data_IF_315002799988
#
_entry.id   IF_315002799988
#
_cell.length_a   1.000
_cell.length_b   1.000
_cell.length_c   1.000
_cell.angle_alpha   90.00
_cell.angle_beta   90.00
_cell.angle_gamma   90.00
#
_symmetry.space_group_name_H-M   'P 1'
#
loop_
_entity.id
_entity.type
_entity.pdbx_description
1 polymer ?
#
# COMPACT_ATOMS: atom_id res chain seq x y z
N UNK A 1 -24.33 -14.36 25.26
CA UNK A 1 -24.21 -13.06 25.40
C UNK A 1 -23.49 -12.73 23.82
N UNK A 2 -23.84 -11.72 23.42
CA UNK A 2 -23.47 -11.05 22.45
C UNK A 2 -22.47 -9.85 22.56
N UNK A 3 -21.46 -10.21 22.03
CA UNK A 3 -20.12 -9.07 22.47
C UNK A 3 -20.07 -8.51 20.95
N UNK A 4 -20.65 -6.65 22.13
CA UNK A 4 -20.34 -6.04 20.97
C UNK A 4 -19.12 -5.90 20.42
N UNK A 5 -19.17 -5.97 18.82
CA UNK A 5 -18.29 -5.51 17.76
C UNK A 5 -18.39 -4.87 17.38
N UNK A 6 -18.82 -3.68 18.60
CA UNK A 6 -18.44 -1.83 18.57
C UNK A 6 -16.92 -1.56 18.74
N UNK A 7 -15.65 -1.66 17.75
CA UNK A 7 -14.55 -1.32 18.27
C UNK A 7 -13.41 -1.92 17.30
N UNK A 8 -13.60 -3.11 16.72
CA UNK A 8 -12.81 -4.00 16.16
C UNK A 8 -12.76 -3.36 14.37
N UNK A 9 -11.64 -2.20 14.49
CA UNK A 9 -11.17 -1.58 12.93
C UNK A 9 -10.61 -2.83 12.23
N UNK A 10 -11.27 -2.64 11.62
CA UNK A 10 -10.84 -4.25 10.37
C UNK A 10 -10.81 -3.09 8.78
N UNK A 11 -9.81 -3.19 8.12
CA UNK A 11 -9.06 -3.11 6.72
C UNK A 11 -8.48 -1.66 6.70
N UNK A 12 -7.16 -1.88 7.43
CA UNK A 12 -6.35 -0.77 7.73
C UNK A 12 -5.64 -0.21 5.96
N UNK A 13 -5.75 0.93 5.82
CA UNK A 13 -5.68 1.22 4.30
C UNK A 13 -4.28 2.52 4.76
N UNK A 14 -3.21 2.21 3.59
CA UNK A 14 -2.35 3.20 3.57
C UNK A 14 -1.57 3.43 2.27
N UNK A 15 -1.72 4.63 2.03
CA UNK A 15 -0.69 5.47 1.24
C UNK A 15 0.77 5.64 1.48
N UNK A 16 1.41 4.66 1.24
CA UNK A 16 2.82 5.03 1.22
C UNK A 16 3.37 6.26 0.35
N UNK A 17 2.54 6.72 -0.51
CA UNK A 17 2.97 7.39 -1.71
C UNK A 17 1.86 7.75 -2.54
N UNK A 18 1.86 9.18 -2.73
CA UNK A 18 0.91 9.51 -3.13
C UNK A 18 -0.57 9.76 -2.53
N UNK A 19 -1.61 9.64 -3.23
CA UNK A 19 -3.10 9.81 -2.68
C UNK A 19 -4.35 9.07 -3.66
N UNK A 20 -5.51 9.26 -3.10
CA UNK A 20 -6.90 9.22 -4.49
C UNK A 20 -6.50 10.41 -4.99
N UNK A 21 -6.61 10.33 -6.10
CA UNK A 21 -6.89 11.38 -7.32
C UNK A 21 -8.52 11.58 -7.72
N UNK A 22 -8.55 12.94 -8.10
CA UNK A 22 -10.24 12.97 -8.67
C UNK A 22 -9.57 13.23 -10.06
N UNK A 23 -8.81 12.12 -10.51
CA UNK A 23 -8.57 12.11 -11.71
C UNK A 23 -9.65 11.32 -12.91
N UNK A 24 -10.31 11.81 -13.90
CA UNK A 24 -11.07 11.98 -14.74
C UNK A 24 -10.83 9.96 -15.40
N UNK A 25 -11.65 9.29 -15.36
CA UNK A 25 -11.56 7.71 -15.91
C UNK A 25 -11.81 7.79 -17.41
N UNK A 26 -11.38 8.00 -18.42
CA UNK A 26 -11.57 7.73 -19.64
C UNK A 26 -12.10 6.51 -20.23
N UNK A 27 -13.10 6.58 -21.21
CA UNK A 27 -13.33 5.16 -21.53
C UNK A 27 -12.46 3.73 -22.18
N UNK A 28 -11.37 3.99 -22.32
CA UNK A 28 -9.97 3.48 -22.45
C UNK A 28 -8.85 3.96 -21.67
N UNK A 29 -8.30 2.87 -20.87
CA UNK A 29 -7.09 3.03 -19.72
C UNK A 29 -6.30 1.93 -19.81
N UNK A 30 -4.87 2.27 -19.91
CA UNK A 30 -4.02 1.76 -19.35
C UNK A 30 -3.09 1.92 -18.53
N UNK A 31 -2.80 0.88 -17.17
CA UNK A 31 -2.17 1.73 -16.26
C UNK A 31 -1.27 0.64 -16.25
N UNK A 32 0.09 0.93 -15.88
CA UNK A 32 1.37 0.55 -15.74
C UNK A 32 1.34 0.11 -13.66
N UNK A 33 1.38 -0.67 -13.44
CA UNK A 33 1.32 -1.27 -11.53
C UNK A 33 2.32 -2.36 -11.62
N UNK A 34 2.58 -2.43 -10.58
CA UNK A 34 3.28 -3.65 -9.83
C UNK A 34 1.96 -4.07 -8.37
N UNK A 35 1.70 -5.62 -8.39
CA UNK A 35 0.59 -5.84 -7.72
C UNK A 35 1.42 -6.99 -7.09
N UNK A 36 1.15 -6.73 -5.35
CA UNK A 36 2.28 -7.29 -4.48
C UNK A 36 1.07 -8.27 -3.36
N UNK A 37 1.37 -9.34 -2.56
CA UNK A 37 0.23 -9.59 -1.72
C UNK A 37 1.34 -9.81 -0.64
N UNK A 38 1.20 -9.93 0.66
CA UNK A 38 1.66 -9.51 2.15
C UNK A 38 1.20 -11.23 3.14
N UNK A 39 1.99 -11.47 4.08
CA UNK A 39 1.66 -11.83 4.83
C UNK A 39 2.05 -10.75 6.32
N UNK A 40 1.05 -11.24 7.55
CA UNK A 40 1.54 -10.22 8.45
C UNK A 40 2.58 -10.37 9.07
N UNK A 41 3.83 -11.51 8.58
CA UNK A 41 4.79 -10.93 8.95
C UNK A 41 5.80 -10.56 7.70
N UNK A 42 5.24 -9.94 7.02
CA UNK A 42 5.77 -8.92 5.52
C UNK A 42 6.26 -9.89 4.65
N UNK A 43 5.96 -11.04 4.88
CA UNK A 43 6.41 -11.70 3.45
C UNK A 43 5.79 -11.95 2.13
N UNK A 44 6.81 -11.79 1.14
CA UNK A 44 5.99 -12.02 -0.16
C UNK A 44 4.87 -13.28 -0.34
N UNK A 45 3.60 -13.47 -0.48
CA UNK A 45 3.20 -14.60 -1.02
C UNK A 45 2.61 -15.05 -2.79
N UNK A 46 2.19 -13.38 -2.85
CA UNK A 46 2.53 -13.64 -4.20
C UNK A 46 2.35 -12.37 -4.99
N UNK A 47 2.93 -12.23 -6.43
CA UNK A 47 3.12 -10.62 -6.96
C UNK A 47 4.42 -10.56 -8.43
N UNK A 48 4.64 -10.11 -8.96
CA UNK A 48 4.93 -9.72 -9.81
C UNK A 48 6.76 -9.68 -8.76
N UNK A 49 8.05 -9.73 -9.33
CA UNK A 49 9.32 -9.86 -9.39
C UNK A 49 9.58 -8.07 -9.61
N UNK A 50 10.01 -7.50 -8.31
CA UNK A 50 10.28 -5.85 -8.19
C UNK A 50 11.13 -5.43 -9.32
N UNK A 51 12.14 -6.23 -9.61
CA UNK A 51 13.25 -6.19 -10.90
C UNK A 51 12.63 -6.25 -12.27
N UNK A 52 11.47 -6.39 -12.54
CA UNK A 52 10.58 -6.86 -13.44
C UNK A 52 10.13 -5.38 -14.21
N UNK A 53 10.06 -5.31 -15.62
CA UNK A 53 8.77 -4.50 -15.54
C UNK A 53 7.35 -4.16 -15.42
N UNK A 54 6.79 -3.59 -14.95
CA UNK A 54 5.66 -2.91 -14.17
C UNK A 54 4.52 -4.05 -15.44
N UNK A 55 3.84 -4.88 -15.21
CA UNK A 55 2.32 -5.41 -15.82
C UNK A 55 2.03 -4.14 -16.30
N UNK A 56 0.61 -4.16 -17.62
CA UNK A 56 0.18 -3.19 -18.04
C UNK A 56 -1.54 -3.70 -17.86
N UNK A 57 -2.24 -3.19 -16.78
CA UNK A 57 -3.62 -3.34 -17.10
C UNK A 57 -4.76 -2.36 -17.58
N UNK A 58 -5.45 -3.03 -18.57
CA UNK A 58 -6.18 -2.60 -19.29
C UNK A 58 -7.61 -2.23 -18.98
N UNK A 59 -8.46 -1.36 -19.29
CA UNK A 59 -9.70 -0.75 -18.59
C UNK A 59 -10.32 -0.39 -19.50
N UNK A 60 -11.81 -1.06 -20.00
CA UNK A 60 -12.88 -0.92 -20.73
C UNK A 60 -13.80 -0.06 -20.13
N UNK A 61 -14.38 1.04 -20.11
CA UNK A 61 -15.43 1.45 -19.30
C UNK A 61 -15.22 1.60 -18.28
N UNK A 62 -14.11 2.26 -17.74
CA UNK A 62 -14.04 1.53 -16.07
C UNK A 62 -14.05 0.12 -15.58
N UNK A 63 -14.01 -0.99 -16.37
CA UNK A 63 -13.95 -2.12 -16.45
C UNK A 63 -12.42 -2.71 -17.28
N UNK A 64 -12.12 -3.58 -15.54
CA UNK A 64 -10.79 -4.70 -15.79
C UNK A 64 -11.13 -5.41 -17.20
N UNK A 65 -10.34 -5.40 -18.05
CA UNK A 65 -10.51 -5.82 -19.59
C UNK A 65 -9.39 -7.48 -19.44
N UNK A 66 -8.06 -6.87 -19.27
CA UNK A 66 -6.53 -7.63 -19.18
C UNK A 66 -5.82 -7.05 -18.82
N UNK A 67 -4.69 -7.86 -18.41
CA UNK A 67 -3.38 -7.39 -18.56
C UNK A 67 -2.07 -8.44 -19.04
N UNK A 68 -1.29 -7.36 -19.52
CA UNK A 68 -0.14 -7.48 -20.68
C UNK A 68 -0.35 -8.20 -22.09
N UNK A 69 -1.73 -8.12 -22.09
CA UNK A 69 -2.54 -8.86 -23.51
C UNK A 69 -3.00 -9.92 -23.23
N UNK A 70 -3.12 -10.56 -21.84
CA UNK A 70 -3.53 -11.61 -21.34
C UNK A 70 -4.80 -11.94 -20.73
N UNK A 71 -6.25 -11.76 -21.27
CA UNK A 71 -7.23 -12.08 -20.79
C UNK A 71 -7.14 -13.03 -19.49
N UNK A 72 -8.03 -12.67 -18.32
CA UNK A 72 -8.73 -13.58 -17.47
C UNK A 72 -7.55 -14.01 -16.08
N UNK A 73 -6.45 -13.34 -15.73
CA UNK A 73 -5.82 -13.15 -15.03
C UNK A 73 -6.29 -13.09 -13.61
N UNK A 74 -6.46 -13.60 -12.68
CA UNK A 74 -7.17 -13.60 -11.66
C UNK A 74 -6.51 -12.53 -10.75
N UNK A 75 -7.03 -11.42 -9.88
CA UNK A 75 -6.56 -10.22 -9.42
C UNK A 75 -6.85 -10.39 -7.97
N UNK A 76 -5.99 -10.43 -7.13
CA UNK A 76 -5.79 -10.46 -5.65
C UNK A 76 -6.87 -9.29 -5.38
N UNK A 77 -8.10 -9.73 -4.28
CA UNK A 77 -8.77 -8.83 -3.98
C UNK A 77 -9.54 -7.94 -4.85
N UNK A 78 -10.00 -8.50 -6.22
CA UNK A 78 -9.96 -8.20 -7.39
C UNK A 78 -10.87 -6.15 -7.20
N UNK A 79 -12.25 -6.20 -6.50
CA UNK A 79 -12.90 -5.40 -6.35
C UNK A 79 -11.64 -4.17 -5.41
N UNK A 80 -11.41 -4.05 -4.86
CA UNK A 80 -10.42 -3.46 -4.61
C UNK A 80 -9.26 -3.00 -5.11
N UNK A 81 -8.56 -3.70 -5.95
CA UNK A 81 -7.04 -3.88 -6.75
C UNK A 81 -8.01 -3.14 -7.80
N UNK A 82 -9.06 -2.96 -8.78
CA UNK A 82 -9.47 -2.29 -9.68
C UNK A 82 -9.66 -1.11 -9.22
N UNK A 83 -10.24 -0.84 -8.08
CA UNK A 83 -10.34 1.18 -7.65
C UNK A 83 -9.15 0.87 -7.76
N UNK A 84 -8.23 0.88 -7.17
CA UNK A 84 -7.23 1.41 -6.49
C UNK A 84 -5.84 2.01 -7.92
N UNK A 85 -6.47 1.17 -8.82
CA UNK A 85 -5.54 0.84 -9.92
C UNK A 85 -6.20 2.51 -10.81
N UNK A 86 -7.49 2.66 -10.66
CA UNK A 86 -8.17 3.68 -11.58
C UNK A 86 -8.47 4.95 -10.44
N UNK A 87 -8.05 5.18 -9.59
CA UNK A 87 -8.55 6.12 -8.22
C UNK A 87 -7.37 6.54 -7.59
N UNK A 88 -5.94 6.37 -8.30
CA UNK A 88 -5.20 6.86 -7.43
C UNK A 88 -4.51 7.66 -7.60
N UNK A 89 -3.55 8.71 -7.63
CA UNK A 89 -2.75 9.46 -8.23
C UNK A 89 -1.49 8.51 -9.16
N UNK A 90 -1.00 9.29 -9.99
CA UNK A 90 0.41 8.29 -10.70
C UNK A 90 1.28 9.51 -10.78
N UNK A 91 2.78 8.85 -9.32
CA UNK A 91 2.59 7.62 -9.43
C UNK A 91 2.32 7.72 -7.51
N UNK A 92 1.48 6.55 -7.36
CA UNK A 92 1.29 6.08 -5.98
C UNK A 92 1.77 4.32 -5.59
N UNK A 93 1.86 4.81 -4.34
CA UNK A 93 2.26 3.46 -3.65
C UNK A 93 1.27 3.38 -2.42
N UNK A 94 0.19 2.30 -2.68
CA UNK A 94 -0.55 1.53 -1.34
C UNK A 94 -0.56 0.51 -0.86
N UNK A 95 -1.26 0.48 0.39
CA UNK A 95 -1.56 -0.97 0.69
C UNK A 95 -2.59 -0.92 1.73
N UNK A 96 -2.94 -1.89 1.54
CA UNK A 96 -4.38 -2.46 2.44
C UNK A 96 -4.57 -4.23 2.60
N UNK A 97 -4.85 -4.50 4.02
CA UNK A 97 -5.62 -5.12 4.47
C UNK A 97 -6.50 -5.54 4.12
N UNK A 98 -6.52 -7.54 3.69
CA UNK A 98 -7.79 -7.54 3.44
C UNK A 98 -7.95 -9.34 4.33
N UNK A 99 -8.85 -9.15 4.36
CA UNK A 99 -9.37 -10.73 5.01
C UNK A 99 -9.47 -11.77 4.32
N UNK A 100 -8.53 -12.99 4.08
CA UNK A 100 -8.09 -13.64 3.07
C UNK A 100 -9.32 -14.16 2.56
N UNK A 101 -10.14 -14.32 2.80
CA UNK A 101 -11.58 -14.59 1.88
C UNK A 101 -11.97 -14.01 0.96
N UNK A 102 -11.38 -12.91 1.37
CA UNK A 102 -12.07 -11.93 0.23
C UNK A 102 -10.42 -11.70 -0.82
N UNK A 103 -9.91 -12.77 -0.71
CA UNK A 103 -9.05 -12.55 -1.65
C UNK A 103 -8.80 -12.89 -3.09
N UNK A 104 -9.97 -13.72 -2.96
CA UNK A 104 -10.41 -14.25 -4.73
C UNK A 104 -9.30 -15.14 -5.69
N UNK A 105 -8.22 -15.29 -4.79
CA UNK A 105 -7.28 -16.10 -5.25
C UNK A 105 -7.40 -17.64 -3.90
N UNK A 106 -6.55 -18.74 -4.10
CA UNK A 106 -6.37 -19.51 -3.84
C UNK A 106 -4.76 -19.45 -2.97
N UNK A 107 -4.64 -19.17 -2.04
CA UNK A 107 -3.07 -18.93 -1.09
C UNK A 107 -3.07 -19.79 -0.08
N UNK A 108 -2.34 -20.62 -0.54
CA UNK A 108 -1.83 -22.00 1.38
C UNK A 108 -1.19 -21.05 2.34
N UNK A 109 -2.46 -20.15 3.23
CA UNK A 109 -1.78 -19.50 3.97
C UNK A 109 -3.44 -19.54 5.26
N UNK A 110 -2.58 -19.40 6.36
CA UNK A 110 -4.01 -19.60 7.90
C UNK A 110 -4.25 -18.46 8.34
N UNK A 111 -3.47 -17.23 7.83
CA UNK A 111 -3.64 -16.07 8.31
C UNK A 111 -5.17 -15.28 7.77
N UNK A 112 -5.55 -14.52 8.83
CA UNK A 112 -7.18 -13.99 8.49
C UNK A 112 -6.91 -13.27 7.71
N UNK A 113 -5.80 -12.81 7.98
CA UNK A 113 -5.92 -11.32 6.93
C UNK A 113 -4.39 -11.18 6.51
N UNK A 114 -4.29 -10.71 5.09
CA UNK A 114 -3.14 -10.25 4.00
C UNK A 114 -3.15 -9.25 3.68
N UNK A 115 -2.33 -8.83 3.07
CA UNK A 115 -1.65 -7.18 2.84
C UNK A 115 -2.02 -7.60 1.04
N UNK A 116 -2.80 -6.42 0.71
CA UNK A 116 -2.21 -6.44 -0.86
C UNK A 116 -1.82 -4.85 -1.31
N UNK A 117 -0.31 -5.17 -1.74
CA UNK A 117 -0.41 -4.06 -1.84
C UNK A 117 -0.15 -3.27 -3.64
N UNK A 118 -0.41 -2.19 -3.86
CA UNK A 118 -0.37 -1.71 -5.27
C UNK A 118 0.72 -0.47 -5.36
N UNK A 119 1.56 -1.03 -6.49
CA UNK A 119 2.19 0.21 -6.58
C UNK A 119 2.13 0.86 -8.42
N UNK A 120 1.41 1.89 -8.35
CA UNK A 120 1.38 2.30 -9.60
C UNK A 120 2.40 3.06 -10.08
N UNK A 121 3.10 3.29 -11.16
CA UNK A 121 3.43 3.91 -11.89
C UNK A 121 3.75 4.66 -13.40
N UNK A 122 2.28 4.35 -13.70
CA UNK A 122 1.94 5.25 -15.00
C UNK A 122 0.42 5.18 -15.24
N UNK A 123 -0.44 5.66 -16.02
CA UNK A 123 -1.46 6.01 -17.07
C UNK A 123 -1.27 6.45 -18.36
N UNK A 124 -2.00 6.02 -18.74
CA UNK A 124 -1.96 6.57 -20.07
C UNK A 124 -2.08 7.27 -20.63
N UNK A 125 -3.05 8.12 -20.37
CA UNK A 125 -3.85 9.82 -20.51
C UNK A 125 -3.08 10.92 -19.56
N UNK A 126 -2.26 10.18 -18.82
CA UNK A 126 -1.12 11.10 -17.70
C UNK A 126 0.03 10.95 -17.67
N UNK A 127 0.71 12.47 -17.24
CA UNK A 127 1.89 12.38 -17.07
C UNK A 127 2.92 11.42 -16.76
N UNK A 128 3.77 10.79 -17.28
CA UNK A 128 4.74 9.53 -16.89
C UNK A 128 5.44 9.88 -15.51
N UNK A 129 5.33 8.64 -14.95
CA UNK A 129 6.47 8.77 -13.50
C UNK A 129 7.87 8.98 -13.88
N UNK A 130 8.87 10.05 -13.18
CA UNK A 130 10.13 9.99 -12.97
C UNK A 130 10.61 9.04 -13.16
N UNK A 131 12.19 8.78 -13.24
CA UNK A 131 13.09 7.60 -12.77
C UNK A 131 13.51 7.41 -11.42
N UNK A 132 13.55 8.57 -10.98
CA UNK A 132 13.42 8.70 -9.64
C UNK A 132 12.61 8.52 -8.71
N UNK A 133 10.92 8.58 -8.74
CA UNK A 133 9.90 8.12 -8.47
C UNK A 133 9.58 6.75 -8.59
N UNK A 134 10.42 6.12 -9.90
CA UNK A 134 10.25 4.57 -9.70
C UNK A 134 10.94 3.97 -8.85
N UNK A 135 12.28 4.46 -8.86
CA UNK A 135 13.31 3.58 -7.81
C UNK A 135 13.02 3.91 -6.46
N UNK A 136 12.92 5.52 -6.27
CA UNK A 136 12.30 5.55 -4.96
C UNK A 136 10.75 5.05 -4.23
N UNK A 137 9.89 4.30 -5.32
CA UNK A 137 8.78 3.87 -4.85
C UNK A 137 9.29 2.36 -4.72
N UNK A 138 9.73 1.79 -5.58
CA UNK A 138 10.48 0.56 -6.12
C UNK A 138 11.23 -0.14 -4.53
N UNK A 139 12.36 0.72 -4.29
CA UNK A 139 12.73 0.83 -2.75
C UNK A 139 12.13 0.73 -1.77
N UNK A 140 11.18 1.51 -1.73
CA UNK A 140 9.98 1.65 -0.55
C UNK A 140 9.08 0.66 -0.54
N UNK A 141 8.67 0.33 -1.69
CA UNK A 141 7.81 -1.64 -1.65
C UNK A 141 8.95 -2.32 -1.05
N UNK A 142 9.80 -2.96 -1.56
CA UNK A 142 10.84 -3.69 -1.36
C UNK A 142 11.49 -3.76 0.46
N UNK A 143 11.54 -2.71 0.79
CA UNK A 143 12.14 -2.65 1.81
C UNK A 143 11.39 -1.57 3.19
N UNK A 144 10.55 -1.03 2.74
CA UNK A 144 9.44 -0.02 3.86
C UNK A 144 8.14 -0.82 4.10
N UNK A 145 7.33 -1.19 2.74
CA UNK A 145 6.16 -1.71 2.99
C UNK A 145 6.36 -3.22 3.95
N UNK A 146 7.11 -4.01 3.80
CA UNK A 146 7.00 -5.35 4.55
C UNK A 146 7.30 -5.28 5.89
N UNK A 147 8.25 -4.11 6.31
CA UNK A 147 8.80 -4.06 7.67
C UNK A 147 7.71 -3.43 8.75
N UNK A 148 6.59 -2.06 8.07
CA UNK A 148 5.62 -1.26 8.54
C UNK A 148 4.83 -2.88 8.67
N UNK A 149 4.84 -3.64 7.91
CA UNK A 149 3.18 -4.87 8.06
C UNK A 149 3.54 -5.57 8.67
N UNK A 150 4.63 -5.89 8.61
CA UNK A 150 5.41 -6.92 9.74
C UNK A 150 5.29 -6.27 11.21
N UNK A 151 5.55 -5.32 11.91
CA UNK A 151 5.44 -3.99 12.84
C UNK A 151 3.43 -3.55 13.36
N UNK A 152 2.85 -3.31 12.40
CA UNK A 152 1.35 -3.27 12.29
C UNK A 152 0.62 -4.28 12.19
N UNK A 153 0.61 -5.38 11.55
CA UNK A 153 -0.09 -6.94 12.06
C UNK A 153 -0.22 -7.33 13.30
N UNK A 154 0.60 -7.53 14.08
CA UNK A 154 0.04 -7.97 15.73
C UNK A 154 -0.14 -7.10 16.46
N UNK A 155 -0.52 -5.90 16.21
CA UNK A 155 -0.94 -4.75 16.88
C UNK A 155 -2.03 -4.40 16.64
N UNK A 156 -2.60 -4.80 15.63
CA UNK A 156 -3.59 -4.60 14.57
C UNK A 156 -4.99 -4.44 14.79
N UNK A 157 -5.15 -4.71 16.08
CA UNK A 157 -6.63 -4.72 16.80
C UNK A 157 -6.37 -4.11 17.96
N UNK A 158 -5.42 -3.26 18.12
CA UNK A 158 -5.48 -2.28 19.64
C UNK A 158 -5.89 -0.97 19.29
N UNK A 159 -5.46 -0.67 17.56
CA UNK A 159 -5.65 0.72 17.79
C UNK A 159 -6.62 1.65 17.43
N UNK A 160 -6.85 2.88 17.99
CA UNK A 160 -8.18 3.37 17.93
C UNK A 160 -7.42 4.44 16.75
N UNK A 161 -8.83 4.69 15.67
CA UNK A 161 -8.86 5.54 15.14
C UNK A 161 -8.46 7.57 15.60
N UNK A 162 -7.28 7.83 15.60
CA UNK A 162 -6.78 9.49 16.04
C UNK A 162 -5.52 9.60 16.93
N UNK A 163 -4.84 8.48 16.98
CA UNK A 163 -3.82 8.83 17.69
C UNK A 163 -2.99 8.46 16.71
N UNK A 164 -2.48 8.86 15.72
CA UNK A 164 -1.58 8.69 14.44
C UNK A 164 -0.08 8.84 14.87
N UNK A 165 0.21 9.84 16.09
CA UNK A 165 1.35 10.10 16.44
C UNK A 165 1.87 9.39 17.76
N UNK A 166 0.88 8.84 18.25
CA UNK A 166 1.59 7.53 19.32
C UNK A 166 1.66 6.60 18.68
N UNK A 167 1.06 6.30 17.19
CA UNK A 167 1.07 5.16 16.78
C UNK A 167 2.62 5.04 15.70
N UNK A 168 2.78 6.33 15.63
CA UNK A 168 4.38 6.27 14.45
C UNK A 168 5.10 5.71 15.86
N UNK A 169 5.24 6.94 16.72
CA UNK A 169 6.30 6.48 17.63
C UNK A 169 6.46 5.03 18.41
N UNK A 170 5.29 4.06 17.96
CA UNK A 170 5.76 3.28 18.53
C UNK A 170 6.03 2.25 17.52
N UNK A 171 5.54 2.48 16.52
CA UNK A 171 5.89 1.37 15.02
C UNK A 171 7.69 1.62 15.15
N UNK A 172 7.35 3.25 15.41
CA UNK A 172 9.11 3.52 15.02
C UNK A 172 10.14 2.51 15.81
N UNK A 173 9.53 2.46 16.97
CA UNK A 173 10.63 1.51 18.61
C UNK A 173 10.44 0.25 18.18
N UNK A 174 9.78 -0.09 17.42
CA UNK A 174 9.65 -1.67 16.92
C UNK A 174 10.40 -2.12 15.83
N UNK A 175 10.87 -0.94 15.13
CA UNK A 175 11.17 -0.87 13.66
C UNK A 175 12.67 -0.88 13.89
N UNK A 176 13.30 -0.47 15.33
CA UNK A 176 14.36 0.01 15.36
C UNK A 176 14.74 -1.05 16.35
N UNK A 177 13.35 -1.83 16.84
CA UNK A 177 14.78 -3.60 17.74
C UNK A 177 14.99 -4.89 16.31
N UNK A 178 14.19 -4.56 15.02
CA UNK A 178 14.47 -5.29 14.00
C UNK A 178 16.28 -5.18 13.55
N UNK A 179 16.94 -4.55 14.10
CA UNK A 179 18.09 -4.09 13.45
C UNK A 179 18.58 -4.05 11.88
N UNK A 180 19.93 -3.80 11.64
CA UNK A 180 20.80 -3.36 10.42
C UNK A 180 20.08 -4.32 9.17
N UNK A 181 19.31 -4.12 8.74
CA UNK A 181 18.90 -3.96 7.31
C UNK A 181 19.46 -2.81 6.43
N UNK A 182 20.49 -3.24 5.30
CA UNK A 182 20.90 -2.50 4.46
C UNK A 182 19.72 -2.00 3.57
N UNK A 183 18.44 -2.49 3.17
CA UNK A 183 17.57 -1.71 2.35
C UNK A 183 16.87 -0.90 2.85
N UNK A 184 16.33 -1.23 4.25
CA UNK A 184 15.91 -0.02 4.77
C UNK A 184 16.38 0.86 5.24
N UNK A 185 17.82 0.76 5.88
CA UNK A 185 19.02 1.94 5.25
C UNK A 185 18.82 3.03 4.40
N UNK A 186 19.25 2.34 3.03
CA UNK A 186 19.01 2.95 1.84
C UNK A 186 17.65 3.60 1.36
N UNK A 187 16.53 3.20 1.52
CA UNK A 187 14.96 3.81 1.76
C UNK A 187 15.18 4.61 2.64
N UNK A 188 15.52 5.04 4.32
CA UNK A 188 15.31 6.07 4.90
C UNK A 188 16.50 6.75 4.30
N UNK A 189 17.91 6.91 4.18
CA UNK A 189 18.77 7.74 3.38
C UNK A 189 18.03 8.26 2.08
N UNK A 190 17.22 7.39 0.86
CA UNK A 190 16.62 8.48 0.18
C UNK A 190 15.67 9.07 0.41
N UNK A 191 14.61 9.02 1.16
CA UNK A 191 13.42 9.59 2.35
C UNK A 191 14.19 11.19 2.57
N UNK A 192 15.15 10.65 3.38
CA UNK A 192 15.62 11.79 4.00
C UNK A 192 16.38 12.96 2.73
N UNK A 193 17.21 12.43 1.84
CA UNK A 193 17.59 13.65 1.10
C UNK A 193 16.59 14.21 0.51
N UNK A 194 15.10 13.45 0.09
CA UNK A 194 13.83 13.97 -0.47
C UNK A 194 12.83 15.00 0.30
N UNK A 195 12.92 14.77 2.04
CA UNK A 195 11.93 15.23 2.25
C UNK A 195 12.49 15.85 3.67
N UNK A 196 13.40 15.56 4.02
CA UNK A 196 14.40 15.74 5.69
C UNK A 196 15.87 16.97 5.28
N UNK A 197 15.17 18.04 5.56
CA UNK A 197 16.03 19.41 5.13
C UNK A 197 17.01 19.73 6.38
N UNK A 198 17.06 18.89 7.75
CA UNK A 198 17.67 19.31 8.97
C UNK A 198 18.28 17.82 9.16
N UNK A 199 19.23 18.16 9.89
CA UNK A 199 19.77 16.81 10.71
C UNK A 199 18.91 16.37 11.77
N UNK A 200 18.00 15.32 11.20
CA UNK A 200 17.72 14.59 12.27
C UNK A 200 18.16 13.70 12.36
N UNK A 201 18.57 13.05 13.37
CA UNK A 201 18.53 11.41 14.25
C UNK A 201 18.01 10.33 13.19
N UNK A 202 18.46 9.12 13.08
CA UNK A 202 17.63 7.62 12.40
C UNK A 202 16.61 7.75 12.42
N UNK A 203 16.09 7.80 13.82
CA UNK A 203 14.58 7.55 15.02
C UNK A 203 13.64 8.21 14.32
N UNK A 204 14.23 9.63 14.50
CA UNK A 204 13.30 10.98 14.09
C UNK A 204 13.03 10.94 12.38
N UNK A 205 13.64 10.53 11.49
CA UNK A 205 13.32 10.28 10.09
C UNK A 205 11.95 9.31 9.59
N UNK A 206 12.64 7.91 10.70
CA UNK A 206 11.36 6.95 10.43
C UNK A 206 10.18 7.38 10.86
N UNK A 207 9.96 7.94 12.16
CA UNK A 207 8.82 8.84 13.09
C UNK A 207 7.99 9.49 11.77
N UNK A 208 9.10 10.36 10.85
CA UNK A 208 8.70 11.48 10.57
C UNK A 208 8.04 10.74 9.15
N UNK A 209 8.59 9.82 8.37
CA UNK A 209 8.19 8.85 7.50
C UNK A 209 6.77 8.22 7.48
N UNK A 210 6.81 7.46 8.62
CA UNK A 210 5.48 6.94 9.15
C UNK A 210 4.56 7.79 9.58
N UNK A 211 4.52 9.40 10.21
CA UNK A 211 3.83 10.71 9.67
C UNK A 211 3.39 10.71 8.74
N UNK A 212 4.03 10.87 7.47
CA UNK A 212 3.71 11.17 6.35
C UNK A 212 2.47 9.86 5.65
N UNK A 213 2.71 8.53 6.00
CA UNK A 213 2.20 7.22 5.76
C UNK A 213 0.43 7.19 5.87
N UNK A 214 1.10 7.15 7.92
CA UNK A 214 -0.45 7.12 8.94
C UNK A 214 -0.81 8.19 8.71
N UNK A 215 -1.08 8.84 7.65
CA UNK A 215 -2.31 10.02 7.70
C UNK A 215 -3.38 9.28 7.98
N UNK A 216 -4.02 9.49 9.32
CA UNK A 216 -5.37 8.66 9.86
C UNK A 216 -5.69 7.31 9.30
N UNK A 217 -5.34 6.04 9.76
CA UNK A 217 -5.81 4.82 9.86
C UNK A 217 -7.25 4.89 9.88
N UNK A 218 -7.70 4.68 8.14
CA UNK A 218 -9.31 4.92 7.91
C UNK A 218 -9.74 4.00 7.86
N UNK A 219 -10.95 3.47 8.37
CA UNK A 219 -11.73 1.85 8.27
C UNK A 219 -12.10 1.80 6.52
N UNK A 220 -11.14 0.96 5.89
CA UNK A 220 -11.23 0.83 4.61
C UNK A 220 -13.21 1.68 4.45
N UNK A 221 -14.39 0.67 4.64
CA UNK A 221 -15.69 0.83 4.78
C UNK A 221 -16.10 2.56 4.68
N UNK A 222 -15.51 3.05 6.21
CA UNK A 222 -16.15 4.57 6.20
C UNK A 222 -15.41 5.01 5.54
N UNK A 223 -14.13 4.73 4.90
CA UNK A 223 -13.22 5.91 3.86
C UNK A 223 -14.46 5.48 2.32
N UNK A 224 -14.76 4.75 1.92
CA UNK A 224 -15.69 4.12 0.96
C UNK A 224 -16.79 5.73 1.14
N UNK A 225 -17.37 5.35 2.27
CA UNK A 225 -19.03 5.45 2.47
C UNK A 225 -18.86 7.51 2.48
N UNK A 226 -17.66 8.11 3.46
CA UNK A 226 -17.86 9.18 3.07
C UNK A 226 -16.77 9.62 1.75
N UNK A 227 -16.91 9.09 0.90
CA UNK A 227 -15.98 9.18 -0.25
C UNK A 227 -14.75 10.03 -0.50
N UNK A 228 -14.63 9.42 0.72
CA UNK A 228 -12.68 9.42 0.37
C UNK A 228 -12.02 8.35 -0.42
N UNK A 229 -12.66 6.97 -0.38
CA UNK A 229 -12.48 6.13 -1.66
C UNK A 229 -13.66 6.31 -2.70
N UNK A 230 -13.57 7.12 -3.68
CA UNK A 230 -15.06 6.89 -4.42
C UNK A 230 -14.84 5.88 -5.41
N UNK A 231 -16.08 5.45 -5.40
CA UNK A 231 -17.09 4.30 -5.95
C UNK A 231 -17.39 4.45 -6.96
#
# INVERSE_FOLDING_TARGET
MVGSQYGQGSLRYFFFHGNHGDIPIPPHMSVDAKILVFNGEGQILLGENLEDSPSRYHFNNGIYDSMDGQNERPLPAKPLVEKLLKNVSVPSLVAAEVPSHQMGIGLQTLDPFLYVAVLVLGRDDLRPCTANDREYLAVMMQAFVPRVLATMAPIASEYLPGDARNLCIEVANHMELIENDFNFQTFIAMYRGRYVQKPLPQRAVVELCLLHVLKMPFELNSAIQNSLIRY
#
